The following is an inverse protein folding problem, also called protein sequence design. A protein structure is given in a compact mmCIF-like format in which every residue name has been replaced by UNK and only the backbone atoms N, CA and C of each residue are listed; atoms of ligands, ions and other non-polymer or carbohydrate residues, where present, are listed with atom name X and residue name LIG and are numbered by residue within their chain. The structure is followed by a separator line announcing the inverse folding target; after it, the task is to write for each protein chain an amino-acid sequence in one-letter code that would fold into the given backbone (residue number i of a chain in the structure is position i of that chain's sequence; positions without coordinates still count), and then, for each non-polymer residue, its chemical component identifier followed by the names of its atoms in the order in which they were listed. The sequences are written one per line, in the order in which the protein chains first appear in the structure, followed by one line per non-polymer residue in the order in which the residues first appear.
data_IF_481174624885
#
_entry.id   IF_481174624885
#
_cell.length_a   1.000
_cell.length_b   1.000
_cell.length_c   1.000
_cell.angle_alpha   90.00
_cell.angle_beta   90.00
_cell.angle_gamma   90.00
#
_symmetry.space_group_name_H-M   'P 1'
#
loop_
_entity.id
_entity.type
_entity.pdbx_description
1 polymer ?
#
# COMPACT_ATOMS: atom_id res chain seq x y z
N UNK A 1 20.52 -8.35 -14.38
CA UNK A 1 19.49 -7.65 -13.65
C UNK A 1 19.04 -6.15 -13.62
N UNK A 2 18.47 -5.62 -13.91
CA UNK A 2 18.59 -3.99 -14.23
C UNK A 2 17.71 -3.79 -12.89
N UNK A 3 18.34 -2.97 -11.89
CA UNK A 3 17.14 -2.46 -11.22
C UNK A 3 16.43 -1.34 -11.68
N UNK A 4 15.22 -1.08 -11.17
CA UNK A 4 14.46 -0.17 -12.29
C UNK A 4 14.15 0.83 -10.78
N UNK A 5 14.88 1.74 -10.62
CA UNK A 5 14.56 2.45 -9.68
C UNK A 5 13.35 3.57 -9.97
N UNK A 6 12.02 2.94 -9.31
CA UNK A 6 10.87 4.06 -8.93
C UNK A 6 10.86 4.64 -7.72
N UNK A 7 11.23 6.21 -7.91
CA UNK A 7 10.87 7.51 -6.47
C UNK A 7 9.34 6.86 -5.91
N UNK A 8 8.98 6.30 -5.14
CA UNK A 8 9.67 6.48 -3.62
C UNK A 8 9.72 5.24 -2.81
N UNK A 9 9.43 4.27 -3.23
CA UNK A 9 9.76 2.83 -2.54
C UNK A 9 10.37 1.70 -3.05
N UNK A 10 11.68 1.12 -2.66
CA UNK A 10 11.75 -0.06 -3.17
C UNK A 10 10.70 -1.08 -3.26
N UNK A 11 10.38 -1.28 -4.24
CA UNK A 11 9.52 -2.11 -4.82
C UNK A 11 11.01 -3.47 -4.98
N UNK A 12 11.30 -3.57 -3.21
CA UNK A 12 11.92 -5.56 -3.35
C UNK A 12 11.07 -6.32 -4.53
N UNK A 13 11.65 -6.49 -5.80
CA UNK A 13 11.47 -7.51 -6.33
C UNK A 13 12.09 -8.91 -5.34
N UNK A 14 11.16 -8.99 -4.02
CA UNK A 14 11.87 -9.76 -3.41
C UNK A 14 10.79 -11.14 -4.35
N UNK A 15 11.51 -12.32 -4.17
CA UNK A 15 10.52 -13.69 -4.49
C UNK A 15 9.66 -14.01 -3.00
N UNK A 16 9.55 -13.58 -2.18
CA UNK A 16 9.25 -13.97 -0.82
C UNK A 16 7.91 -13.25 -0.70
N UNK A 17 7.70 -12.15 -1.06
CA UNK A 17 6.57 -11.42 -1.10
C UNK A 17 5.96 -10.66 -2.27
N UNK A 18 6.87 -11.26 -3.17
CA UNK A 18 6.28 -10.58 -4.47
C UNK A 18 5.28 -11.57 -4.58
N UNK A 19 4.17 -11.53 -5.63
CA UNK A 19 2.86 -11.61 -6.53
C UNK A 19 1.83 -11.22 -7.24
N UNK A 20 0.76 -11.61 -7.37
CA UNK A 20 -0.20 -11.29 -8.40
C UNK A 20 -1.25 -9.73 -7.34
N UNK A 21 -0.87 -10.18 -6.06
CA UNK A 21 -2.46 -8.92 -5.09
C UNK A 21 -1.48 -7.53 -4.84
N UNK A 22 -2.82 -7.07 -4.34
CA UNK A 22 -2.36 -5.12 -4.05
C UNK A 22 -3.65 -4.83 -3.30
N UNK A 23 -2.99 -4.07 -2.24
CA UNK A 23 -4.23 -3.08 -1.49
C UNK A 23 -4.01 -1.75 -2.05
N UNK A 24 -5.48 -1.59 -2.36
CA UNK A 24 -5.50 -0.09 -2.91
C UNK A 24 -6.78 0.66 -2.29
N UNK A 25 -7.00 1.78 -1.92
CA UNK A 25 -8.06 2.74 -1.45
C UNK A 25 -9.13 2.79 -2.35
N UNK A 26 -9.56 2.10 -3.09
CA UNK A 26 -11.12 2.29 -4.04
C UNK A 26 -11.88 1.16 -3.14
N UNK A 27 -11.67 -0.35 -3.04
CA UNK A 27 -12.42 -0.56 -1.81
C UNK A 27 -12.64 -0.82 -0.50
N UNK A 28 -11.32 -0.47 0.13
CA UNK A 28 -11.13 -0.54 1.42
C UNK A 28 -10.78 0.91 1.77
N UNK A 29 -11.24 2.22 1.02
CA UNK A 29 -11.31 3.72 0.97
C UNK A 29 -10.31 4.14 1.13
N UNK A 30 -10.13 5.27 1.21
CA UNK A 30 -9.10 6.40 1.04
C UNK A 30 -8.81 6.89 2.29
N UNK A 31 -7.54 7.10 2.29
CA UNK A 31 -6.85 7.82 3.38
C UNK A 31 -7.36 9.13 3.83
N UNK A 32 -7.92 9.57 4.93
CA UNK A 32 -8.81 10.59 5.26
C UNK A 32 -8.15 11.56 6.87
N UNK A 33 -8.21 12.43 7.22
CA UNK A 33 -8.30 13.07 8.27
C UNK A 33 -9.48 14.22 8.46
N UNK A 34 -10.37 13.84 9.17
CA UNK A 34 -11.37 14.83 9.78
C UNK A 34 -12.77 14.70 8.11
N UNK A 35 -12.63 13.74 7.57
CA UNK A 35 -13.25 13.64 6.29
C UNK A 35 -12.94 13.62 5.13
N UNK A 36 -11.91 14.88 5.29
CA UNK A 36 -10.82 15.34 4.17
C UNK A 36 -9.46 14.49 3.64
N UNK A 37 -9.46 13.93 2.10
CA UNK A 37 -8.60 13.18 1.75
C UNK A 37 -7.31 13.86 2.45
N UNK A 38 -6.42 12.44 3.03
CA UNK A 38 -5.09 12.82 2.62
C UNK A 38 -3.67 12.73 2.54
N UNK A 39 -2.64 12.73 2.38
CA UNK A 39 -1.10 11.89 2.64
C UNK A 39 -0.63 11.22 3.95
N UNK A 40 -0.63 10.11 4.14
CA UNK A 40 -0.15 9.28 5.09
C UNK A 40 0.94 8.39 4.88
N UNK A 41 1.90 8.29 5.86
CA UNK A 41 1.98 6.66 5.60
C UNK A 41 1.80 5.60 5.98
N UNK A 42 1.64 4.62 5.32
CA UNK A 42 0.83 3.10 5.11
C UNK A 42 2.11 2.36 5.28
N UNK A 43 1.95 1.57 6.34
CA UNK A 43 3.02 0.05 6.37
C UNK A 43 2.00 -1.08 6.38
N UNK A 44 3.43 -1.84 5.75
CA UNK A 44 2.57 -3.29 5.39
C UNK A 44 3.31 -4.06 6.18
N UNK A 45 2.93 -5.13 6.99
CA UNK A 45 3.92 -6.27 7.60
C UNK A 45 2.45 -7.52 7.39
N UNK A 46 3.77 -8.47 7.65
CA UNK A 46 3.53 -10.02 7.34
C UNK A 46 2.54 -9.82 8.89
N UNK A 47 1.77 -10.72 8.74
CA UNK A 47 0.45 -10.36 10.03
C UNK A 47 0.75 -11.83 11.02
N UNK A 48 1.81 -12.42 10.56
CA UNK A 48 2.40 -13.57 11.59
C UNK A 48 3.63 -12.92 12.37
N UNK A 49 4.63 -12.73 11.01
CA UNK A 49 5.48 -12.38 11.57
C UNK A 49 6.06 -11.01 12.12
N UNK A 50 4.96 -10.08 11.89
CA UNK A 50 5.61 -8.55 11.81
C UNK A 50 6.46 -7.73 10.95
N UNK A 51 7.30 -8.61 10.45
CA UNK A 51 8.22 -8.64 9.36
C UNK A 51 7.55 -7.24 8.28
N UNK A 52 8.61 -6.11 8.52
CA UNK A 52 7.51 -5.07 7.73
C UNK A 52 8.52 -5.12 5.80
N UNK A 53 7.07 -5.70 5.28
CA UNK A 53 7.20 -6.17 3.79
C UNK A 53 7.22 -5.19 2.81
N UNK A 54 5.89 -4.22 2.92
CA UNK A 54 6.45 -3.00 1.98
C UNK A 54 6.12 -2.08 2.98
N UNK A 55 6.23 -0.50 2.14
CA UNK A 55 5.75 0.44 3.15
C UNK A 55 5.22 1.78 1.73
N UNK A 56 4.25 2.56 1.87
CA UNK A 56 3.69 3.26 0.67
C UNK A 56 3.20 4.98 1.56
N UNK A 57 3.10 6.14 0.77
CA UNK A 57 2.45 7.11 0.70
C UNK A 57 1.13 6.79 -0.16
N UNK A 58 0.18 7.07 0.91
CA UNK A 58 -1.15 8.19 0.46
C UNK A 58 -0.92 9.21 -0.27
N UNK A 59 -1.38 9.57 -1.43
CA UNK A 59 -1.01 10.59 -2.15
C UNK A 59 -2.10 11.98 -1.43
N UNK A 60 -2.25 13.48 -2.03
CA UNK A 60 -2.60 14.16 -1.98
C UNK A 60 -4.50 14.00 -1.90
N UNK A 61 -5.03 13.75 -3.18
CA UNK A 61 -5.90 12.73 -2.75
C UNK A 61 -6.51 11.68 -2.16
N UNK A 62 -5.84 11.02 -1.16
CA UNK A 62 -5.85 10.27 0.05
C UNK A 62 -5.96 8.51 -0.66
N UNK A 63 -5.76 8.95 -2.11
CA UNK A 63 -5.77 7.43 -2.39
C UNK A 63 -3.96 6.93 -2.31
N UNK A 64 -4.11 5.27 -2.13
CA UNK A 64 -2.74 4.88 -1.95
C UNK A 64 -2.62 3.70 -3.12
N UNK A 65 -1.96 3.06 -3.24
CA UNK A 65 -1.61 1.42 -3.83
C UNK A 65 -0.19 0.72 -3.24
N UNK A 66 -0.68 -0.18 -3.01
CA UNK A 66 0.83 -1.21 -2.27
C UNK A 66 0.57 -2.72 -3.55
N UNK A 67 1.55 -1.98 -4.42
CA UNK A 67 0.85 -3.26 -5.27
C UNK A 67 2.26 -4.33 -5.39
N UNK A 68 2.03 -5.61 -6.30
CA UNK A 68 3.04 -6.80 -6.05
C UNK A 68 3.25 -7.55 -5.24
N UNK A 69 2.09 -7.78 -4.22
CA UNK A 69 2.05 -8.72 -3.25
C UNK A 69 1.93 -10.02 -3.16
N UNK A 70 2.39 -11.10 -2.53
CA UNK A 70 1.89 -12.36 -1.98
C UNK A 70 0.52 -12.74 -2.30
N UNK A 71 -0.25 -13.70 -2.03
CA UNK A 71 -1.45 -13.86 -1.57
C UNK A 71 -1.29 -15.03 -0.79
N UNK A 72 -0.57 -15.71 -0.90
CA UNK A 72 -0.14 -16.49 -0.17
C UNK A 72 0.37 -16.35 1.62
N UNK A 73 0.35 -15.17 1.91
CA UNK A 73 0.58 -13.97 3.14
C UNK A 73 -0.75 -13.13 3.02
N UNK A 74 -0.91 -13.60 4.69
CA UNK A 74 -2.17 -12.12 5.22
C UNK A 74 -1.16 -10.90 5.72
N UNK A 75 -1.75 -10.10 5.76
CA UNK A 75 -0.79 -8.47 5.94
C UNK A 75 -1.98 -7.83 7.21
N UNK A 76 -0.25 -7.47 8.04
CA UNK A 76 -1.51 -6.18 9.03
C UNK A 76 -0.71 -4.92 8.08
N UNK A 77 -1.76 -4.34 7.55
CA UNK A 77 -1.49 -2.42 7.04
C UNK A 77 -1.58 -1.68 8.33
N UNK A 78 -1.49 -0.83 8.58
CA UNK A 78 -1.01 -0.18 9.44
C UNK A 78 -0.57 1.98 9.12
N UNK A 79 -2.01 2.52 8.68
CA UNK A 79 -1.97 3.61 8.45
C UNK A 79 -1.50 4.74 9.74
N UNK A 80 -0.47 5.51 9.75
CA UNK A 80 0.35 6.56 10.77
C UNK A 80 0.11 8.15 10.36
N UNK A 81 -0.37 8.62 11.49
CA UNK A 81 -0.68 9.62 11.44
C UNK A 81 0.85 10.41 12.11
N UNK A 82 1.42 10.95 10.92
CA UNK A 82 3.23 11.38 11.42
C UNK A 82 2.59 12.89 12.22
N UNK A 83 1.44 13.83 12.19
CA UNK A 83 1.54 14.90 12.96
C UNK A 83 0.86 14.32 14.69
N UNK A 84 0.74 12.94 14.54
CA UNK A 84 0.13 12.95 16.06
C UNK A 84 -1.01 13.34 16.69
N UNK A 85 -1.80 13.78 15.84
CA UNK A 85 -3.16 14.12 15.90
C UNK A 85 -4.23 13.07 16.22
N UNK A 86 -3.69 11.81 15.60
CA UNK A 86 -4.59 11.18 15.04
C UNK A 86 -4.22 9.42 15.85
N UNK A 87 -4.90 8.66 16.27
CA UNK A 87 -4.85 7.45 16.24
C UNK A 87 -4.14 6.36 15.55
N UNK A 88 -3.04 5.64 15.51
CA UNK A 88 -2.84 5.18 14.09
C UNK A 88 -4.47 4.23 13.76
N UNK A 89 -4.62 4.10 12.02
CA UNK A 89 -5.59 3.03 11.78
C UNK A 89 -4.79 1.98 11.35
N UNK A 90 -5.48 0.87 11.95
CA UNK A 90 -4.81 -0.53 11.52
C UNK A 90 -6.04 -1.47 10.94
N UNK A 91 -5.36 -2.19 9.64
CA UNK A 91 -6.49 -3.40 9.04
C UNK A 91 -5.73 -4.85 9.40
N UNK A 92 -5.92 -5.35 10.36
CA UNK A 92 -5.30 -7.01 10.81
C UNK A 92 -5.48 -7.82 9.49
N UNK A 93 -5.25 -9.03 9.13
CA UNK A 93 -5.00 -10.35 8.45
C UNK A 93 -5.74 -9.91 7.43
N UNK A 94 -5.01 -8.97 6.37
CA UNK A 94 -6.09 -8.85 5.62
C UNK A 94 -5.38 -9.69 4.10
N UNK A 95 -6.28 -10.47 3.16
CA UNK A 95 -5.62 -10.89 2.16
C UNK A 95 -5.65 -9.68 1.06
N UNK A 96 -4.29 -9.46 0.15
CA UNK A 96 -4.27 -8.73 -1.17
C UNK A 96 -6.10 -9.05 -2.05
N UNK A 97 -6.01 -7.94 -2.54
CA UNK A 97 -7.09 -8.02 -4.07
C UNK A 97 -6.11 -8.74 -5.05
N UNK A 98 -6.94 -9.32 -6.48
CA UNK A 98 -6.26 -9.76 -7.11
C UNK A 98 -7.34 -9.43 -8.16
N UNK A 99 -7.94 -8.18 -8.59
CA UNK A 99 -8.74 -8.00 -10.01
C UNK A 99 -8.09 -6.84 -10.70
N UNK A 100 -7.00 -6.50 -10.02
CA UNK A 100 -6.08 -5.83 -11.18
C UNK A 100 -4.90 -6.39 -11.49
N UNK A 101 -4.21 -6.50 -12.88
CA UNK A 101 -2.82 -6.93 -13.29
C UNK A 101 -1.68 -5.98 -12.70
N UNK A 102 -1.01 -6.44 -12.52
CA UNK A 102 0.33 -5.42 -12.26
C UNK A 102 0.51 -4.16 -13.26
N UNK A 103 0.24 -4.58 -14.63
CA UNK A 103 -0.02 -3.32 -15.21
C UNK A 103 -0.89 -2.44 -14.60
N UNK A 104 -2.12 -2.52 -14.57
CA UNK A 104 -3.26 -2.00 -14.18
C UNK A 104 -3.25 -1.38 -12.96
N UNK A 105 -2.19 -2.33 -12.14
CA UNK A 105 -1.90 -1.11 -10.75
C UNK A 105 -1.10 -0.41 -10.66
N UNK A 106 -0.18 -0.03 -11.32
CA UNK A 106 0.68 0.81 -11.87
C UNK A 106 0.37 1.62 -12.76
N UNK A 107 -0.82 1.61 -13.87
CA UNK A 107 -1.51 2.44 -14.22
C UNK A 107 -2.08 3.16 -13.12
N UNK A 108 -2.66 2.93 -12.35
CA UNK A 108 -3.21 3.67 -11.11
C UNK A 108 -2.38 4.38 -10.08
N UNK A 109 -1.32 3.88 -10.20
CA UNK A 109 -0.14 4.65 -9.28
C UNK A 109 0.18 5.96 -10.19
N UNK A 110 0.16 6.20 -11.54
CA UNK A 110 -0.06 7.57 -12.30
C UNK A 110 -0.81 8.18 -12.37
N UNK A 111 -2.24 7.24 -12.40
CA UNK A 111 -3.57 8.24 -12.30
C UNK A 111 -3.76 9.36 -11.16
N UNK A 112 -3.48 8.26 -9.78
CA UNK A 112 -3.55 8.80 -8.36
C UNK A 112 -2.54 9.59 -8.35
N UNK A 113 -1.23 9.53 -8.75
CA UNK A 113 -0.52 10.19 -8.70
C UNK A 113 -0.19 12.01 -8.96
N UNK A 114 -1.05 12.23 -10.19
CA UNK A 114 -1.08 13.51 -10.95
C UNK A 114 -2.37 13.97 -11.18
N UNK A 115 -3.44 13.32 -10.59
CA UNK A 115 -4.83 13.62 -10.27
C UNK A 115 -4.94 14.34 -8.78
#
# INVERSE_FOLDING_TARGET
MSNIVFNELPVNWDNLYGGDGYFAGTADGIVTIAGAPAAREIYCFNAKTLELVRKTWSFDNGHYIMPNLSTDYQYLLLCRDYNNEYAPIGWDWRTPATEMTYQQQMAKVDEWRNG
#
